data_IF_704491019030
#
_entry.id   IF_704491019030
#
_cell.length_a   1.000
_cell.length_b   1.000
_cell.length_c   1.000
_cell.angle_alpha   90.00
_cell.angle_beta   90.00
_cell.angle_gamma   90.00
#
_symmetry.space_group_name_H-M   'P 1'
#
loop_
_entity.id
_entity.type
_entity.pdbx_description
1 polymer ?
#
# COMPACT_ATOMS: atom_id res chain seq x y z
N UNK A 1 2.86 73.79 -40.20
CA UNK A 1 2.26 72.81 -39.95
C UNK A 1 2.86 71.45 -41.24
N UNK A 2 4.00 70.96 -40.97
CA UNK A 2 4.06 69.65 -41.84
C UNK A 2 5.57 69.59 -41.09
N UNK A 3 5.19 68.27 -39.95
CA UNK A 3 5.93 67.47 -38.79
C UNK A 3 6.93 66.65 -39.04
N UNK A 4 7.78 66.87 -38.24
CA UNK A 4 9.31 66.61 -38.55
C UNK A 4 9.43 64.98 -37.99
N UNK A 5 9.18 64.21 -39.55
CA UNK A 5 8.67 62.55 -38.72
C UNK A 5 10.06 62.66 -38.37
N UNK A 6 10.75 62.24 -37.55
CA UNK A 6 12.04 61.41 -36.76
C UNK A 6 11.92 60.49 -37.00
N UNK A 7 12.84 59.41 -38.06
CA UNK A 7 12.43 58.19 -38.31
C UNK A 7 13.63 57.29 -37.43
N UNK A 8 12.87 57.17 -36.63
CA UNK A 8 13.63 56.30 -35.16
C UNK A 8 14.13 54.85 -36.07
N UNK A 9 15.32 54.42 -35.94
CA UNK A 9 16.01 53.29 -36.85
C UNK A 9 15.17 52.47 -35.89
N UNK A 10 14.46 51.33 -36.80
CA UNK A 10 13.89 50.25 -36.25
C UNK A 10 14.91 49.01 -35.64
N UNK A 11 14.37 48.88 -34.82
CA UNK A 11 15.55 47.85 -33.64
C UNK A 11 15.57 46.83 -34.31
N UNK A 12 16.79 46.63 -34.88
CA UNK A 12 16.88 44.60 -35.53
C UNK A 12 16.55 44.29 -34.48
N UNK A 13 15.27 43.25 -35.05
CA UNK A 13 15.04 42.16 -34.17
C UNK A 13 15.64 41.19 -34.69
N UNK A 14 17.17 41.32 -33.99
CA UNK A 14 17.51 39.44 -33.86
C UNK A 14 16.91 38.37 -33.76
N UNK A 15 16.71 37.54 -34.68
CA UNK A 15 15.46 36.20 -34.52
C UNK A 15 15.89 36.07 -33.18
N UNK A 16 14.64 35.83 -32.36
CA UNK A 16 14.63 35.20 -31.09
C UNK A 16 14.83 33.69 -31.22
N UNK A 17 15.92 33.78 -30.64
CA UNK A 17 16.63 32.13 -30.50
C UNK A 17 15.24 31.19 -30.34
N UNK A 18 15.52 30.47 -31.37
CA UNK A 18 13.99 29.28 -31.01
C UNK A 18 15.06 28.47 -29.88
N UNK A 19 13.70 28.31 -28.87
CA UNK A 19 14.15 27.41 -27.38
C UNK A 19 14.96 26.38 -27.85
N UNK A 20 16.22 26.13 -28.11
CA UNK A 20 16.80 25.24 -28.56
C UNK A 20 16.02 23.78 -27.83
N UNK A 21 15.75 22.75 -28.62
CA UNK A 21 15.59 21.41 -28.29
C UNK A 21 16.34 20.81 -27.67
N UNK A 22 17.06 20.92 -26.65
CA UNK A 22 18.33 20.15 -26.39
C UNK A 22 17.70 18.39 -26.58
N UNK A 23 18.04 17.80 -27.18
CA UNK A 23 17.66 16.36 -27.42
C UNK A 23 17.98 15.52 -25.95
N UNK A 24 16.71 15.34 -25.57
CA UNK A 24 16.25 14.67 -24.27
C UNK A 24 17.75 13.90 -24.01
N UNK A 25 18.12 14.01 -23.05
CA UNK A 25 19.56 13.35 -22.94
C UNK A 25 18.55 12.09 -22.40
N UNK A 26 18.56 11.40 -22.86
CA UNK A 26 18.38 9.56 -22.42
C UNK A 26 19.24 8.94 -21.23
N UNK A 27 18.50 9.46 -19.97
CA UNK A 27 19.07 8.91 -18.66
C UNK A 27 19.27 7.93 -19.06
N UNK A 28 21.07 7.62 -18.61
CA UNK A 28 21.04 5.67 -18.65
C UNK A 28 20.39 4.93 -17.48
N UNK A 29 19.58 3.79 -17.61
CA UNK A 29 19.04 2.96 -17.36
C UNK A 29 19.74 3.07 -15.83
N UNK A 30 18.77 3.43 -14.51
CA UNK A 30 19.31 3.32 -13.02
C UNK A 30 20.04 2.02 -12.80
N UNK A 31 21.09 2.40 -11.99
CA UNK A 31 21.45 1.33 -11.00
C UNK A 31 20.06 0.20 -10.98
N UNK A 32 18.60 0.86 -9.94
CA UNK A 32 18.06 -0.28 -9.64
C UNK A 32 17.33 -0.80 -10.90
N UNK A 33 16.63 -0.10 -12.28
CA UNK A 33 16.52 -1.01 -13.39
C UNK A 33 17.53 -2.30 -13.55
N UNK A 34 18.89 -1.95 -13.75
CA UNK A 34 19.71 -3.20 -13.73
C UNK A 34 19.80 -4.64 -12.87
N UNK A 35 19.38 -3.97 -11.92
CA UNK A 35 19.37 -5.34 -10.70
C UNK A 35 18.16 -6.00 -10.76
N UNK A 36 16.84 -5.06 -11.06
CA UNK A 36 15.73 -5.77 -11.39
C UNK A 36 15.64 -6.96 -12.85
N UNK A 37 16.03 -6.34 -13.78
CA UNK A 37 16.67 -6.65 -14.86
C UNK A 37 17.44 -8.17 -14.81
N UNK A 38 18.14 -8.11 -14.20
CA UNK A 38 19.01 -9.38 -13.75
C UNK A 38 18.38 -10.44 -12.95
N UNK A 39 17.35 -10.15 -11.85
CA UNK A 39 16.77 -11.18 -11.79
C UNK A 39 15.28 -11.89 -12.35
N UNK A 40 15.03 -10.80 -13.27
CA UNK A 40 14.02 -11.42 -13.98
C UNK A 40 14.84 -12.24 -14.86
N UNK A 41 15.82 -11.75 -15.62
CA UNK A 41 16.25 -12.57 -16.64
C UNK A 41 16.51 -14.23 -16.01
N UNK A 42 17.50 -13.88 -14.69
CA UNK A 42 17.80 -15.36 -13.66
C UNK A 42 16.67 -16.26 -13.77
N UNK A 43 14.75 -15.50 -13.47
CA UNK A 43 14.21 -16.38 -13.34
C UNK A 43 14.03 -16.83 -14.54
N UNK A 44 13.87 -16.00 -15.48
CA UNK A 44 13.46 -16.71 -17.04
C UNK A 44 14.04 -18.05 -17.37
N UNK A 45 15.47 -17.65 -17.40
CA UNK A 45 16.76 -19.14 -17.48
C UNK A 45 16.34 -20.04 -16.77
N UNK A 46 15.90 -19.69 -15.55
CA UNK A 46 15.62 -20.91 -14.88
C UNK A 46 14.41 -21.59 -14.86
N UNK A 47 13.29 -20.68 -15.90
CA UNK A 47 11.94 -20.89 -16.05
C UNK A 47 12.10 -22.24 -17.59
N UNK A 48 13.01 -21.27 -18.38
CA UNK A 48 13.49 -21.78 -19.16
C UNK A 48 14.28 -23.25 -19.65
N UNK A 49 14.96 -23.58 -18.79
CA UNK A 49 15.68 -24.73 -18.28
C UNK A 49 14.84 -25.83 -17.92
N UNK A 50 14.09 -25.54 -17.01
CA UNK A 50 12.97 -26.16 -16.85
C UNK A 50 12.11 -26.42 -17.78
N UNK A 51 11.17 -25.89 -18.50
CA UNK A 51 10.29 -26.25 -19.32
C UNK A 51 11.13 -26.76 -20.02
N UNK A 52 12.67 -26.73 -20.89
CA UNK A 52 13.19 -28.07 -21.86
C UNK A 52 13.84 -28.64 -21.08
N UNK A 53 14.25 -29.46 -19.80
CA UNK A 53 14.01 -30.29 -19.09
C UNK A 53 12.67 -31.23 -19.21
N UNK A 54 11.25 -30.80 -18.83
CA UNK A 54 10.28 -31.58 -19.27
C UNK A 54 9.97 -31.66 -20.59
N UNK A 55 10.13 -30.92 -21.87
CA UNK A 55 9.96 -31.79 -23.00
C UNK A 55 11.43 -32.75 -23.62
N UNK A 56 12.20 -32.04 -22.85
CA UNK A 56 13.43 -33.95 -23.47
C UNK A 56 13.14 -35.10 -22.35
N UNK A 57 12.22 -35.03 -20.97
CA UNK A 57 11.82 -36.12 -20.35
C UNK A 57 10.78 -36.68 -21.41
N UNK A 58 10.00 -35.98 -21.33
CA UNK A 58 8.57 -36.15 -22.83
C UNK A 58 9.09 -36.87 -23.82
N UNK A 59 9.92 -36.36 -24.56
CA UNK A 59 10.90 -36.74 -25.90
C UNK A 59 11.49 -38.45 -25.28
N UNK A 60 11.80 -38.49 -24.00
CA UNK A 60 12.62 -39.64 -23.59
C UNK A 60 12.02 -40.81 -23.84
N UNK A 61 10.36 -40.11 -23.05
CA UNK A 61 9.58 -41.56 -22.55
C UNK A 61 8.74 -41.68 -23.89
N UNK A 62 8.80 -40.66 -24.56
CA UNK A 62 8.39 -41.21 -26.27
C UNK A 62 9.02 -41.75 -26.94
N UNK A 63 10.46 -41.89 -27.03
CA UNK A 63 11.11 -42.21 -28.01
C UNK A 63 11.34 -43.75 -27.25
N UNK A 64 11.31 -44.89 -25.43
CA UNK A 64 11.33 -45.68 -25.35
C UNK A 64 10.21 -46.33 -25.43
N UNK A 65 9.22 -45.60 -25.67
CA UNK A 65 7.52 -46.48 -26.07
C UNK A 65 7.31 -46.47 -27.53
N UNK A 66 8.28 -45.88 -28.22
CA UNK A 66 8.31 -46.28 -29.73
C UNK A 66 8.85 -47.74 -29.83
N UNK A 67 10.20 -47.39 -29.08
CA UNK A 67 11.21 -48.81 -29.57
C UNK A 67 10.53 -49.89 -28.82
N UNK A 68 9.94 -49.69 -27.24
CA UNK A 68 9.47 -51.21 -26.85
C UNK A 68 8.19 -51.42 -27.62
N UNK A 69 7.00 -50.81 -28.79
CA UNK A 69 6.19 -50.95 -29.39
C UNK A 69 6.95 -52.04 -30.68
N UNK A 70 7.79 -51.73 -30.77
CA UNK A 70 8.60 -52.53 -32.31
C UNK A 70 9.18 -53.50 -31.83
N UNK A 71 9.46 -53.93 -30.82
CA UNK A 71 10.34 -54.78 -30.32
C UNK A 71 9.15 -56.07 -29.71
N UNK A 72 8.33 -55.78 -29.45
CA UNK A 72 6.55 -56.55 -29.15
C UNK A 72 6.84 -57.13 -27.51
N UNK A 73 8.10 -56.62 -26.91
CA UNK A 73 8.25 -56.38 -25.59
C UNK A 73 7.14 -55.06 -24.67
N UNK A 74 6.60 -54.01 -25.82
CA UNK A 74 5.88 -53.09 -24.96
C UNK A 74 5.30 -53.20 -24.22
N UNK A 75 4.87 -52.01 -23.23
CA UNK A 75 3.95 -51.73 -22.46
C UNK A 75 2.58 -51.44 -23.08
N UNK A 76 1.60 -51.63 -22.85
CA UNK A 76 0.13 -51.68 -23.05
C UNK A 76 -0.43 -49.80 -23.31
N UNK A 77 -0.68 -49.10 -24.61
CA UNK A 77 -1.06 -47.86 -24.76
C UNK A 77 -1.48 -47.34 -24.10
N UNK A 78 -2.01 -47.82 -22.88
CA UNK A 78 -2.87 -46.82 -21.83
C UNK A 78 -1.63 -47.45 -20.52
N UNK A 79 -1.03 -47.92 -20.09
CA UNK A 79 0.54 -48.13 -19.24
C UNK A 79 1.20 -47.03 -19.77
N UNK A 80 1.76 -46.56 -21.05
CA UNK A 80 2.54 -45.07 -21.24
C UNK A 80 2.00 -44.18 -21.15
N UNK A 81 0.80 -44.36 -21.31
CA UNK A 81 -0.38 -43.18 -21.26
C UNK A 81 -0.24 -42.44 -18.98
N UNK A 82 -0.92 -43.04 -18.79
CA UNK A 82 -0.60 -43.38 -17.41
C UNK A 82 0.96 -43.37 -16.65
N UNK A 83 1.52 -43.84 -16.94
CA UNK A 83 3.41 -43.80 -16.33
C UNK A 83 3.43 -42.13 -16.45
N UNK A 84 3.35 -41.62 -18.03
CA UNK A 84 3.74 -40.43 -18.78
C UNK A 84 3.03 -39.24 -17.75
N UNK A 85 1.51 -39.58 -17.73
CA UNK A 85 0.77 -38.78 -16.59
C UNK A 85 1.52 -38.46 -14.98
N UNK A 86 1.69 -39.75 -14.62
CA UNK A 86 2.19 -39.59 -13.06
C UNK A 86 3.33 -39.00 -12.86
N UNK A 87 4.17 -39.11 -14.07
CA UNK A 87 5.49 -38.85 -13.97
C UNK A 87 5.65 -37.27 -14.16
N UNK A 88 4.64 -36.45 -14.93
CA UNK A 88 4.33 -35.10 -15.37
C UNK A 88 3.80 -34.68 -13.86
N UNK A 89 2.92 -35.63 -13.05
CA UNK A 89 1.87 -34.92 -12.49
C UNK A 89 3.34 -34.80 -10.59
N UNK A 90 4.31 -35.61 -10.69
CA UNK A 90 5.09 -35.33 -9.40
C UNK A 90 6.08 -34.39 -9.62
N UNK A 91 6.71 -34.22 -10.86
CA UNK A 91 7.86 -33.02 -11.01
C UNK A 91 6.57 -31.89 -11.12
N UNK A 92 5.48 -31.53 -11.49
CA UNK A 92 4.24 -30.45 -11.51
C UNK A 92 4.27 -29.89 -9.71
N UNK A 93 3.78 -30.99 -9.46
CA UNK A 93 3.71 -31.06 -7.66
C UNK A 93 5.08 -30.70 -6.95
N UNK A 94 6.21 -31.03 -7.20
CA UNK A 94 7.18 -31.43 -6.36
C UNK A 94 8.08 -29.72 -7.35
N UNK A 95 7.75 -29.00 -8.19
CA UNK A 95 8.13 -27.52 -8.84
C UNK A 95 6.88 -26.23 -7.49
N UNK A 96 6.05 -27.11 -7.47
CA UNK A 96 4.92 -26.12 -7.22
C UNK A 96 5.03 -25.74 -5.22
N UNK A 97 5.38 -27.06 -5.12
CA UNK A 97 5.46 -27.27 -3.64
C UNK A 97 7.42 -26.77 -2.88
N UNK A 98 7.88 -26.25 -4.15
CA UNK A 98 9.36 -25.23 -3.71
C UNK A 98 8.44 -24.13 -4.22
N UNK A 99 7.57 -23.56 -5.08
CA UNK A 99 7.31 -22.55 -5.40
C UNK A 99 6.39 -21.73 -3.92
N UNK A 100 5.61 -22.81 -3.52
CA UNK A 100 4.80 -22.75 -2.44
C UNK A 100 5.80 -22.15 -0.97
N UNK A 101 6.80 -23.61 -0.78
CA UNK A 101 7.70 -23.00 -0.11
C UNK A 101 8.62 -21.49 0.31
N UNK A 102 8.78 -21.05 -0.81
CA UNK A 102 9.26 -19.85 -1.09
C UNK A 102 8.69 -19.05 -0.79
N UNK A 103 7.17 -18.96 -1.34
CA UNK A 103 6.21 -18.18 -0.92
C UNK A 103 6.03 -18.01 0.73
N UNK A 104 5.46 -19.04 1.29
CA UNK A 104 6.07 -19.37 2.67
C UNK A 104 6.71 -18.30 3.76
N UNK A 105 8.03 -18.63 3.19
CA UNK A 105 9.12 -17.57 3.82
C UNK A 105 8.74 -16.56 3.38
N UNK A 106 8.52 -15.85 2.39
CA UNK A 106 8.28 -14.49 2.32
C UNK A 106 7.03 -14.02 2.92
N UNK A 107 6.07 -14.59 3.01
CA UNK A 107 4.99 -14.65 4.46
C UNK A 107 5.48 -14.22 5.56
N UNK A 108 6.30 -15.30 5.71
CA UNK A 108 6.74 -15.39 7.05
C UNK A 108 7.46 -13.68 7.42
N UNK A 109 8.26 -13.55 6.70
CA UNK A 109 8.77 -12.33 6.79
C UNK A 109 8.02 -11.16 6.47
N UNK A 110 6.64 -11.56 5.80
CA UNK A 110 6.42 -10.14 5.68
C UNK A 110 5.25 -9.97 6.58
N UNK A 111 5.05 -11.24 7.66
CA UNK A 111 3.92 -11.43 8.97
C UNK A 111 4.89 -10.33 9.93
N UNK A 112 6.13 -10.95 9.82
CA UNK A 112 7.19 -10.16 10.62
C UNK A 112 7.07 -9.08 10.87
N UNK A 113 7.54 -8.52 9.49
CA UNK A 113 7.47 -6.60 9.48
C UNK A 113 6.07 -6.61 10.05
N UNK A 114 4.92 -6.76 9.70
CA UNK A 114 3.42 -6.43 10.11
C UNK A 114 3.53 -5.81 11.56
N UNK A 115 4.28 -7.24 12.58
CA UNK A 115 4.45 -7.45 13.45
C UNK A 115 4.97 -6.34 13.81
N UNK A 116 5.93 -5.93 13.84
CA UNK A 116 7.07 -5.24 13.84
C UNK A 116 6.74 -3.77 13.70
N UNK A 117 6.09 -3.28 12.79
CA UNK A 117 5.19 -2.19 12.39
C UNK A 117 4.15 -1.97 13.70
N UNK A 118 3.64 -2.70 14.12
CA UNK A 118 2.48 -3.17 14.85
C UNK A 118 2.86 -2.41 16.01
N UNK A 119 3.69 -2.98 16.84
CA UNK A 119 5.00 -2.52 18.12
C UNK A 119 5.49 -1.79 18.17
N UNK A 120 6.27 -1.27 16.84
CA UNK A 120 7.17 -0.14 16.90
C UNK A 120 6.05 1.25 16.67
N UNK A 121 5.18 1.14 16.14
CA UNK A 121 4.40 2.34 15.62
C UNK A 121 3.21 2.36 16.42
N UNK A 122 2.66 0.90 16.30
CA UNK A 122 1.46 1.93 16.76
C UNK A 122 0.64 1.67 18.06
N UNK A 123 1.33 0.50 18.13
CA UNK A 123 1.21 0.76 20.18
C UNK A 123 1.64 1.64 21.12
N UNK A 124 2.79 2.41 20.83
CA UNK A 124 3.09 3.64 21.36
C UNK A 124 1.69 4.57 20.79
N UNK A 125 1.15 4.35 19.81
CA UNK A 125 -0.12 5.39 19.37
C UNK A 125 -0.87 4.53 20.52
N UNK A 126 -1.46 3.69 20.63
CA UNK A 126 -2.06 3.39 21.74
C UNK A 126 -2.61 4.32 22.97
N UNK A 127 -1.07 3.99 23.59
CA UNK A 127 -0.49 4.50 25.03
C UNK A 127 -0.77 5.72 25.10
N UNK A 128 -0.09 6.90 24.12
CA UNK A 128 -0.06 8.24 23.67
C UNK A 128 -1.79 8.53 23.65
N UNK A 129 -2.68 8.07 23.14
CA UNK A 129 -4.09 7.97 23.39
C UNK A 129 -4.76 7.66 24.87
N UNK A 130 -4.32 6.60 25.43
CA UNK A 130 -4.86 6.33 26.84
C UNK A 130 -4.24 7.48 27.36
N UNK A 131 -3.08 8.31 27.52
CA UNK A 131 -2.77 9.29 28.35
C UNK A 131 -3.17 10.73 27.73
N UNK A 132 -3.56 10.62 26.66
CA UNK A 132 -4.64 11.73 26.15
C UNK A 132 -5.82 11.80 27.12
N UNK A 133 -6.60 10.63 27.08
CA UNK A 133 -7.60 10.44 27.75
C UNK A 133 -7.93 10.48 28.79
N UNK A 134 -7.03 10.22 29.54
CA UNK A 134 -6.55 10.19 30.65
C UNK A 134 -6.34 11.71 31.45
N UNK A 135 -5.28 12.49 30.51
CA UNK A 135 -5.44 14.25 30.09
C UNK A 135 -6.63 15.09 30.23
N UNK A 136 -8.08 14.81 28.82
CA UNK A 136 -9.01 15.43 28.79
C UNK A 136 -9.49 14.72 29.67
N UNK A 137 -10.03 13.91 30.56
CA UNK A 137 -10.97 13.79 32.06
C UNK A 137 -10.38 14.41 32.88
N UNK A 138 -9.13 14.46 33.26
CA UNK A 138 -8.64 15.19 34.33
C UNK A 138 -8.52 16.80 34.41
N UNK A 139 -8.28 17.22 32.76
CA UNK A 139 -9.05 18.69 32.72
C UNK A 139 -10.41 18.82 32.36
N UNK A 140 -11.19 18.32 31.92
CA UNK A 140 -12.93 18.44 32.24
C UNK A 140 -13.11 17.78 33.55
N UNK A 141 -12.88 17.33 34.41
CA UNK A 141 -13.21 16.90 35.88
C UNK A 141 -12.54 18.15 36.56
N UNK A 142 -11.32 18.98 36.27
CA UNK A 142 -11.16 19.81 37.08
C UNK A 142 -11.94 21.29 36.76
N UNK A 143 -12.52 21.36 35.35
CA UNK A 143 -13.44 22.78 34.75
C UNK A 143 -14.45 22.51 35.43
N UNK A 144 -15.03 21.49 35.17
CA UNK A 144 -15.85 20.79 35.87
C UNK A 144 -16.04 21.25 37.52
N UNK A 145 -15.09 20.52 38.17
CA UNK A 145 -15.29 20.70 39.81
C UNK A 145 -14.78 22.79 39.84
N UNK A 146 -13.56 23.31 39.72
CA UNK A 146 -13.38 24.52 40.02
C UNK A 146 -14.05 25.88 39.24
N UNK A 147 -14.28 25.21 37.86
CA UNK A 147 -15.23 26.79 37.24
C UNK A 147 -16.20 26.37 36.79
N UNK A 148 -17.05 25.75 36.66
CA UNK A 148 -18.59 25.02 36.24
C UNK A 148 -19.10 25.22 37.35
N UNK A 149 -19.21 24.04 38.17
CA UNK A 149 -19.55 24.01 39.50
C UNK A 149 -20.24 25.48 40.06
N UNK A 150 -18.69 25.67 40.28
CA UNK A 150 -18.92 27.60 41.22
C UNK A 150 -20.16 28.51 40.68
N UNK A 151 -19.86 28.31 39.05
CA UNK A 151 -20.62 29.70 37.89
C UNK A 151 -21.76 29.21 38.48
N UNK A 152 -22.39 27.70 38.19
CA UNK A 152 -23.81 27.25 38.11
C UNK A 152 -24.36 27.10 39.72
N UNK A 153 -23.76 27.09 40.41
CA UNK A 153 -24.12 27.34 41.77
C UNK A 153 -24.32 28.86 42.00
N UNK A 154 -23.67 30.35 41.88
CA UNK A 154 -23.79 31.75 41.50
C UNK A 154 -24.78 32.03 40.60
N UNK A 155 -25.19 31.53 39.82
CA UNK A 155 -26.32 31.81 38.92
C UNK A 155 -27.91 31.14 39.33
N UNK A 156 -27.64 29.86 40.11
CA UNK A 156 -28.89 29.80 40.22
C UNK A 156 -29.46 30.04 41.92
N UNK A 157 -27.99 30.98 42.69
CA UNK A 157 -28.91 31.56 43.87
C UNK A 157 -29.12 33.05 43.38
N UNK A 158 -28.90 33.19 42.31
CA UNK A 158 -29.46 34.84 42.00
C UNK A 158 -30.51 35.02 41.46
N UNK A 159 -30.90 33.60 40.59
CA UNK A 159 -32.14 32.98 40.08
C UNK A 159 -32.98 32.71 40.83
N UNK A 160 -32.71 32.24 42.09
CA UNK A 160 -33.74 31.81 43.09
C UNK A 160 -34.10 33.58 43.85
N UNK A 161 -33.32 33.84 44.08
CA UNK A 161 -33.67 35.25 44.87
C UNK A 161 -34.22 36.26 43.83
N UNK A 162 -33.86 36.38 42.56
CA UNK A 162 -34.82 36.98 41.84
C UNK A 162 -36.28 36.05 41.76
N UNK A 163 -36.57 35.01 41.66
CA UNK A 163 -37.83 34.17 41.81
C UNK A 163 -38.41 34.73 42.94
N UNK A 164 -38.58 34.55 44.52
CA UNK A 164 -38.60 35.02 45.11
C UNK A 164 -39.35 36.43 45.57
N UNK A 165 -38.09 37.74 45.22
CA UNK A 165 -38.60 38.93 44.70
C UNK A 165 -39.34 39.17 44.36
N UNK A 166 -39.65 38.27 42.68
CA UNK A 166 -41.07 37.98 41.75
C UNK A 166 -42.17 37.27 42.39
N UNK A 167 -42.69 36.69 43.47
CA UNK A 167 -43.56 36.00 44.12
C UNK A 167 -43.75 36.77 45.26
N UNK A 168 -43.07 37.73 45.51
CA UNK A 168 -43.29 38.50 46.65
C UNK A 168 -44.24 39.55 46.02
N UNK A 169 -43.23 40.11 45.43
CA UNK A 169 -43.97 41.73 44.60
C UNK A 169 -45.45 41.20 43.79
N UNK A 170 -45.62 39.61 43.07
CA UNK A 170 -46.45 39.76 42.38
C UNK A 170 -48.00 39.32 43.61
N UNK A 171 -47.35 38.56 44.33
CA UNK A 171 -48.64 38.83 45.60
C UNK A 171 -49.67 39.88 46.65
N UNK A 172 -48.50 41.11 46.15
CA UNK A 172 -49.16 42.48 46.76
C UNK A 172 -49.70 43.45 45.53
N UNK A 173 -49.42 42.83 43.93
CA UNK A 173 -49.95 43.40 43.17
C UNK A 173 -51.68 42.73 42.70
N UNK A 174 -51.87 41.97 43.27
CA UNK A 174 -53.33 40.99 43.22
C UNK A 174 -54.57 41.37 43.84
N UNK A 175 -54.25 42.84 44.82
CA UNK A 175 -55.64 42.93 45.41
C UNK A 175 -55.87 44.36 44.90
N UNK A 176 -56.47 44.67 43.65
CA UNK A 176 -57.15 45.72 43.48
C UNK A 176 -58.06 45.07 42.08
#
# INVERSE_FOLDING_TARGET
MKDDTMTIPEPAVQPESAPSIEPVTEFPPSPAELRARRWLITGLVVAALFLLSIILLLVFLSLDAYQSAMAGTGPSPGEVVVSLVRDAAIIFVAFETLLIGVLMIILMIQVQSLITLLQDEIEPMLEAVNETLATVRGTTQFVSHNVVSPVVKWSGYVAGVQRVVREFTGLFKGQE
#
